data_IF_459552612131
#
_entry.id   IF_459552612131
#
_cell.length_a   1.000
_cell.length_b   1.000
_cell.length_c   1.000
_cell.angle_alpha   90.00
_cell.angle_beta   90.00
_cell.angle_gamma   90.00
#
_symmetry.space_group_name_H-M   'P 1'
#
loop_
_entity.id
_entity.type
_entity.pdbx_description
1 polymer ?
#
# COMPACT_ATOMS: atom_id res chain seq x y z
N UNK A 1 6.03 -0.53 -14.71
CA UNK A 1 5.11 -0.06 -13.51
C UNK A 1 5.10 0.87 -13.52
N UNK A 2 3.28 1.40 -13.19
CA UNK A 2 3.42 3.07 -12.93
C UNK A 2 3.55 2.93 -11.26
N UNK A 3 4.12 3.72 -10.65
CA UNK A 3 4.09 4.35 -9.70
C UNK A 3 2.74 5.73 -9.07
N UNK A 4 1.93 5.68 -8.45
CA UNK A 4 0.49 6.36 -8.11
C UNK A 4 0.63 7.28 -6.88
N UNK A 5 0.39 8.26 -6.62
CA UNK A 5 0.50 8.85 -5.04
C UNK A 5 -0.34 8.26 -4.13
N UNK A 6 0.31 7.44 -2.81
CA UNK A 6 -0.60 7.17 -2.08
C UNK A 6 -1.55 7.76 -1.24
N UNK A 7 -1.97 8.80 -1.51
CA UNK A 7 -3.36 9.09 -1.01
C UNK A 7 -4.22 8.42 -2.02
N UNK A 8 -4.02 8.54 -3.07
CA UNK A 8 -4.80 7.80 -4.09
C UNK A 8 -5.09 6.25 -3.63
N UNK A 9 -4.05 5.72 -3.30
CA UNK A 9 -3.92 4.38 -3.07
C UNK A 9 -4.73 4.12 -1.61
N UNK A 10 -4.82 5.04 -0.29
CA UNK A 10 -5.44 4.96 0.50
C UNK A 10 -6.70 4.92 0.35
N UNK A 11 -7.62 6.07 -0.49
CA UNK A 11 -7.84 6.16 -0.98
C UNK A 11 -9.21 5.11 -1.11
N UNK A 12 -8.49 4.65 -2.07
CA UNK A 12 -8.99 3.37 -3.13
C UNK A 12 -9.20 2.46 -2.23
N UNK A 13 -8.34 2.25 -1.23
CA UNK A 13 -8.18 0.86 -0.24
C UNK A 13 -9.37 1.33 0.77
N UNK A 14 -9.82 2.64 1.03
CA UNK A 14 -10.84 2.74 1.89
C UNK A 14 -11.95 2.64 1.32
N UNK A 15 -12.47 2.71 0.18
CA UNK A 15 -13.43 2.27 -0.82
C UNK A 15 -13.87 0.61 -0.65
N UNK A 16 -12.41 0.08 -0.31
CA UNK A 16 -12.73 -1.33 -0.26
C UNK A 16 -13.29 -2.19 0.87
N UNK A 17 -13.20 -1.18 2.22
CA UNK A 17 -12.72 -1.90 3.37
C UNK A 17 -11.54 -2.52 3.77
N UNK A 18 -10.53 -1.85 3.64
CA UNK A 18 -9.07 -2.66 3.62
C UNK A 18 -8.65 -1.96 5.58
N UNK A 19 -8.40 -3.07 6.32
CA UNK A 19 -8.08 -2.94 7.58
C UNK A 19 -7.23 -2.07 7.68
N UNK A 20 -6.14 -1.73 7.13
CA UNK A 20 -5.12 -1.18 7.33
C UNK A 20 -4.41 -0.81 5.89
N UNK A 21 -3.74 0.57 5.83
CA UNK A 21 -3.27 0.65 4.38
C UNK A 21 -1.65 2.09 4.77
N UNK A 22 -1.02 1.11 4.76
CA UNK A 22 0.44 2.11 5.04
C UNK A 22 1.55 2.13 4.14
N UNK A 23 2.29 2.92 3.80
CA UNK A 23 3.70 2.97 2.93
C UNK A 23 4.49 2.92 3.73
N UNK A 24 5.76 2.05 3.20
CA UNK A 24 7.17 1.65 3.29
C UNK A 24 7.68 1.79 2.57
N UNK A 25 9.28 2.09 2.88
CA UNK A 25 10.46 1.99 2.26
C UNK A 25 10.47 0.53 1.49
N UNK A 26 11.19 0.45 0.38
CA UNK A 26 11.27 -1.30 -0.51
C UNK A 26 12.48 -1.12 -0.82
N UNK A 27 13.14 -1.47 -0.90
CA UNK A 27 14.57 -2.04 -1.58
C UNK A 27 14.07 -2.22 -2.96
N UNK A 28 13.33 -3.35 -2.82
CA UNK A 28 12.77 -3.92 -4.12
C UNK A 28 12.31 -3.05 -5.55
N UNK A 29 11.66 -1.92 -4.83
CA UNK A 29 10.47 -0.82 -5.77
C UNK A 29 11.50 -0.01 -6.35
N UNK A 30 11.42 0.30 -7.59
CA UNK A 30 12.57 1.22 -8.34
C UNK A 30 11.79 2.82 -7.79
N UNK A 31 11.23 3.08 -7.29
CA UNK A 31 10.95 4.10 -6.85
C UNK A 31 10.98 4.85 -5.07
N UNK A 32 11.45 3.29 -4.38
CA UNK A 32 11.73 3.28 -3.26
C UNK A 32 10.92 3.08 -2.54
N UNK A 33 9.29 3.61 -2.87
CA UNK A 33 8.36 3.71 -1.66
C UNK A 33 6.88 2.36 -2.13
N UNK A 34 6.63 1.50 -1.60
CA UNK A 34 5.13 0.69 -1.57
C UNK A 34 4.22 1.38 -0.80
N UNK A 35 2.72 1.18 -1.39
CA UNK A 35 1.85 0.82 0.00
C UNK A 35 1.67 -0.07 0.48
N UNK A 36 1.23 -0.42 1.37
CA UNK A 36 1.02 -2.18 1.64
C UNK A 36 -0.30 -1.55 2.73
N UNK A 37 -1.31 -2.68 1.61
CA UNK A 37 -2.83 -2.51 1.95
C UNK A 37 -3.23 -3.69 2.23
N UNK A 38 -3.82 -4.02 3.99
CA UNK A 38 -4.43 -5.58 3.95
C UNK A 38 -5.61 -5.42 4.40
N UNK A 39 -6.22 -7.01 3.97
CA UNK A 39 -7.92 -6.93 3.87
C UNK A 39 -7.75 -7.93 4.83
N UNK A 40 -9.09 -8.42 5.33
CA UNK A 40 -9.65 -9.40 6.19
C UNK A 40 -10.25 -10.49 5.18
N UNK A 41 -10.15 -10.39 3.49
CA UNK A 41 -10.36 -11.18 3.06
C UNK A 41 -10.08 -11.28 1.49
N UNK A 42 -10.28 -11.88 0.75
CA UNK A 42 -9.22 -11.65 -0.85
C UNK A 42 -10.19 -10.60 -1.44
N UNK A 43 -8.86 -9.38 -1.30
CA UNK A 43 -9.55 -8.55 -2.16
C UNK A 43 -10.07 -8.21 -4.09
N UNK A 44 -10.88 -9.13 -4.65
CA UNK A 44 -10.93 -9.28 -5.26
C UNK A 44 -11.39 -8.13 -6.71
N UNK A 45 -12.54 -7.76 -6.12
CA UNK A 45 -12.99 -5.92 -6.27
C UNK A 45 -12.22 -5.18 -6.45
N UNK A 46 -11.53 -5.12 -5.61
CA UNK A 46 -9.79 -3.70 -5.33
C UNK A 46 -9.14 -4.26 -6.16
N UNK A 47 -8.80 -5.56 -6.76
CA UNK A 47 -7.83 -6.04 -7.61
C UNK A 47 -8.47 -5.66 -9.21
N UNK A 48 -9.46 -6.19 -9.18
CA UNK A 48 -10.17 -6.11 -10.40
C UNK A 48 -10.36 -4.27 -11.03
N UNK A 49 -10.74 -3.28 -10.36
CA UNK A 49 -10.57 -1.64 -10.00
C UNK A 49 -9.67 -1.50 -10.15
N UNK A 50 -8.46 -2.15 -9.35
CA UNK A 50 -7.14 -1.40 -9.33
C UNK A 50 -6.11 -1.67 -10.67
N UNK A 51 -7.15 -2.50 -11.86
CA UNK A 51 -6.44 -3.11 -12.69
C UNK A 51 -7.13 -1.81 -14.24
N UNK A 52 -8.36 -1.67 -13.90
CA UNK A 52 -8.89 -0.71 -14.32
C UNK A 52 -8.65 0.16 -14.78
N UNK A 53 -8.06 0.80 -13.31
CA UNK A 53 -8.27 2.33 -13.05
C UNK A 53 -6.63 2.34 -13.42
N UNK A 54 -5.59 2.06 -13.00
CA UNK A 54 -4.26 1.86 -12.77
C UNK A 54 -3.40 1.14 -14.23
N UNK A 55 -4.41 0.42 -14.67
CA UNK A 55 -4.11 -0.37 -16.40
C UNK A 55 -2.85 -1.08 -15.81
N UNK A 56 -2.67 -1.86 -14.47
CA UNK A 56 -1.99 -3.48 -14.86
C UNK A 56 -2.53 -3.97 -13.12
N UNK A 57 -2.36 -5.55 -13.08
CA UNK A 57 -2.22 -6.50 -11.92
C UNK A 57 -1.47 -6.02 -10.89
N UNK A 58 -2.59 -6.25 -9.61
CA UNK A 58 -1.73 -6.36 -8.66
C UNK A 58 -1.80 -8.04 -8.13
N UNK A 59 -0.52 -7.90 -7.62
CA UNK A 59 -0.34 -9.67 -6.53
C UNK A 59 -0.84 -9.12 -5.51
N UNK A 60 -1.65 -10.12 -5.02
CA UNK A 60 -2.17 -10.61 -3.66
C UNK A 60 -1.25 -11.50 -3.08
N UNK A 61 -1.17 -11.15 -1.50
CA UNK A 61 -0.05 -12.12 -0.40
C UNK A 61 -0.92 -12.46 0.37
N UNK A 62 -1.06 -14.00 0.54
CA UNK A 62 -1.67 -14.19 2.12
C UNK A 62 -0.13 -14.31 2.82
N UNK A 63 -0.40 -13.66 4.20
CA UNK A 63 0.76 -12.97 4.86
C UNK A 63 0.54 -13.58 6.26
N UNK A 64 -0.99 -14.03 6.68
CA UNK A 64 -0.88 -14.20 8.26
C UNK A 64 -2.46 -15.53 8.16
N UNK A 65 -2.22 -15.98 9.12
CA UNK A 65 -3.74 -16.56 9.63
C UNK A 65 -4.40 -15.26 10.41
N UNK A 66 -5.37 -15.01 10.65
CA UNK A 66 -5.67 -13.21 11.34
C UNK A 66 -6.93 -12.72 10.39
N UNK A 67 -7.20 -11.87 11.31
CA UNK A 67 -8.12 -10.68 10.33
C UNK A 67 -7.35 -9.89 9.44
N UNK A 68 -5.96 -9.78 9.21
CA UNK A 68 -5.14 -8.94 8.44
C UNK A 68 -4.57 -10.50 7.70
N UNK A 69 -5.08 -11.15 6.60
CA UNK A 69 -4.29 -12.05 6.17
C UNK A 69 -4.17 -11.79 4.44
N UNK A 70 -4.68 -11.03 3.69
CA UNK A 70 -4.08 -10.52 3.00
C UNK A 70 -3.64 -9.30 2.64
N UNK A 71 -2.41 -9.14 2.34
CA UNK A 71 -1.66 -8.05 1.91
C UNK A 71 -1.17 -7.71 0.22
N UNK A 72 -1.41 -6.52 -0.10
CA UNK A 72 -1.44 -5.83 -1.38
C UNK A 72 -0.14 -4.73 -1.66
N UNK A 73 0.86 -5.05 -2.23
CA UNK A 73 1.72 -4.19 -2.13
C UNK A 73 2.23 -3.63 -3.64
N UNK A 74 2.12 -2.14 -3.87
CA UNK A 74 2.29 -1.48 -4.76
C UNK A 74 3.18 -0.07 -4.79
N UNK A 75 3.94 -0.35 -5.52
CA UNK A 75 4.85 1.56 -5.97
C UNK A 75 4.12 2.43 -6.16
N UNK A 76 4.34 3.39 -5.05
CA UNK A 76 3.70 4.37 -4.74
C UNK A 76 4.71 5.87 -4.83
N UNK A 77 4.83 6.81 -5.21
CA UNK A 77 5.19 8.34 -4.96
C UNK A 77 4.56 8.65 -3.67
N UNK A 78 5.39 9.32 -2.69
CA UNK A 78 5.38 10.21 -1.65
C UNK A 78 6.28 11.13 -1.69
N UNK A 79 4.98 12.38 -1.63
CA UNK A 79 5.47 13.96 -1.60
C UNK A 79 6.79 13.75 -0.32
N UNK A 80 7.31 15.05 -0.95
CA UNK A 80 8.65 15.13 0.12
C UNK A 80 8.34 16.44 1.11
N UNK A 81 8.57 15.93 2.40
CA UNK A 81 8.21 16.31 3.50
C UNK A 81 7.32 15.85 4.48
N UNK A 82 6.24 14.98 4.16
CA UNK A 82 5.29 14.26 4.63
C UNK A 82 5.47 13.16 5.55
N UNK A 83 7.21 12.93 5.27
CA UNK A 83 7.90 11.94 5.72
C UNK A 83 8.53 12.27 7.06
N UNK A 84 8.24 11.38 8.65
CA UNK A 84 9.29 11.23 9.30
C UNK A 84 9.41 9.86 9.44
N UNK A 85 10.64 9.07 8.55
CA UNK A 85 11.71 8.01 8.96
C UNK A 85 11.34 7.51 10.63
N UNK A 86 10.91 6.71 11.29
CA UNK A 86 11.14 6.39 12.72
C UNK A 86 12.50 5.75 12.39
N UNK A 87 13.01 5.14 13.88
CA UNK A 87 14.65 4.87 14.08
C UNK A 87 14.06 3.74 12.91
N UNK A 88 15.32 3.37 11.90
CA UNK A 88 15.76 2.51 10.95
C UNK A 88 15.45 1.20 11.29
N UNK A 89 14.48 0.77 11.52
CA UNK A 89 14.34 -0.76 11.07
C UNK A 89 13.64 -1.44 9.84
N UNK A 90 14.18 -2.21 9.44
CA UNK A 90 13.98 -2.80 8.22
C UNK A 90 12.00 -3.35 8.33
N UNK A 91 11.40 -2.76 7.72
CA UNK A 91 9.65 -2.70 7.60
C UNK A 91 9.19 -1.89 8.45
N UNK A 92 9.34 -0.70 8.88
CA UNK A 92 9.10 0.17 9.65
C UNK A 92 7.92 0.69 8.97
N UNK A 93 7.17 1.04 9.69
CA UNK A 93 5.59 1.63 8.63
C UNK A 93 6.05 3.21 8.93
N UNK A 94 5.42 3.67 8.31
CA UNK A 94 5.63 5.41 8.16
C UNK A 94 4.30 5.71 8.86
N UNK A 95 4.43 6.78 9.82
CA UNK A 95 3.54 7.72 10.18
C UNK A 95 3.36 8.96 9.24
N UNK A 96 2.53 8.83 9.08
CA UNK A 96 1.74 10.53 8.22
C UNK A 96 2.03 11.35 9.32
N UNK A 97 2.62 12.33 9.07
CA UNK A 97 2.33 13.60 9.89
C UNK A 97 1.42 14.69 9.16
N UNK A 98 -0.16 14.74 9.76
CA UNK A 98 -0.73 15.98 9.53
C UNK A 98 -0.20 17.70 9.68
N UNK A 99 0.24 18.09 8.81
CA UNK A 99 0.40 19.74 8.91
C UNK A 99 -1.42 20.61 9.71
#
# INVERSE_FOLDING_TARGET
MRSVPFEFVSALSCEFEAVDCFWRESDSSFTGFVAEVWFESLPREFAVRWAEVVGYAVKVRCVSVGPARFAVRVPVVVPVGQVRLGWPSRGSRVQLVYS
#
